data_IF_450311799428
#
_entry.id   IF_450311799428
#
_cell.length_a   1.000
_cell.length_b   1.000
_cell.length_c   1.000
_cell.angle_alpha   90.00
_cell.angle_beta   90.00
_cell.angle_gamma   90.00
#
_symmetry.space_group_name_H-M   'P 1'
#
loop_
_entity.id
_entity.type
_entity.pdbx_description
1 polymer ?
#
# COMPACT_ATOMS: atom_id res chain seq x y z
N UNK A 1 -17.85 4.12 -0.85
CA UNK A 1 -17.49 5.85 -1.17
C UNK A 1 -16.35 5.97 -0.06
N UNK A 2 -15.03 6.59 -0.33
CA UNK A 2 -13.99 7.20 0.96
C UNK A 2 -14.29 8.67 0.70
N UNK A 3 -14.61 9.39 1.66
CA UNK A 3 -14.65 10.96 2.14
C UNK A 3 -13.74 11.35 3.04
N UNK A 4 -12.78 12.05 2.32
CA UNK A 4 -11.79 12.57 3.45
C UNK A 4 -11.82 13.86 4.07
N UNK A 5 -12.31 14.54 4.79
CA UNK A 5 -12.43 15.90 5.67
C UNK A 5 -11.30 16.44 6.48
N UNK A 6 -11.17 17.85 5.14
CA UNK A 6 -9.59 18.06 5.49
C UNK A 6 -10.08 19.46 6.72
N UNK A 7 -9.01 20.11 7.33
CA UNK A 7 -9.07 21.09 8.23
C UNK A 7 -8.31 22.13 7.44
N UNK A 8 -8.11 23.32 7.68
CA UNK A 8 -6.90 23.87 7.17
C UNK A 8 -5.74 23.82 7.77
N UNK A 9 -5.71 23.24 8.43
CA UNK A 9 -4.00 22.80 9.42
C UNK A 9 -4.01 21.38 8.14
N UNK A 10 -4.98 20.73 7.82
CA UNK A 10 -4.13 19.47 6.92
C UNK A 10 -4.10 19.82 5.68
N UNK A 11 -4.20 20.95 4.82
CA UNK A 11 -4.11 21.52 4.00
C UNK A 11 -2.48 21.89 3.65
N UNK A 12 -1.56 22.38 4.91
CA UNK A 12 -0.62 22.89 5.15
C UNK A 12 0.03 21.87 5.23
N UNK A 13 0.01 20.56 5.90
CA UNK A 13 0.65 19.25 5.66
C UNK A 13 0.28 18.23 4.84
N UNK A 14 -0.16 18.72 4.09
CA UNK A 14 0.39 17.89 2.27
C UNK A 14 1.63 17.68 1.77
N UNK A 15 2.12 16.23 1.66
CA UNK A 15 3.28 16.32 1.39
C UNK A 15 3.23 14.87 0.13
N UNK A 16 4.21 14.95 -1.09
CA UNK A 16 4.01 13.87 -1.54
C UNK A 16 5.63 13.13 -1.21
N UNK A 17 5.52 11.94 -1.53
CA UNK A 17 6.84 10.96 -1.13
C UNK A 17 7.63 11.15 -2.29
N UNK A 18 8.54 10.90 -2.17
CA UNK A 18 9.98 11.39 -3.10
C UNK A 18 10.37 9.86 -3.41
N UNK A 19 9.91 9.17 -2.92
CA UNK A 19 10.58 7.50 -2.94
C UNK A 19 8.69 6.66 -2.27
N UNK A 20 9.49 5.23 -3.60
CA UNK A 20 8.40 3.92 -3.32
C UNK A 20 8.70 3.63 -1.41
N UNK A 21 7.24 3.53 -0.72
CA UNK A 21 7.46 3.16 0.47
C UNK A 21 7.58 1.29 0.03
N UNK A 22 8.64 0.39 0.58
CA UNK A 22 8.76 -0.81 0.33
C UNK A 22 7.69 -1.76 0.78
N UNK A 23 7.38 -1.38 1.62
CA UNK A 23 6.11 -2.30 2.47
C UNK A 23 4.89 -2.29 1.70
N UNK A 24 4.51 -1.02 1.58
CA UNK A 24 3.76 -0.55 0.72
C UNK A 24 3.70 -1.37 -0.90
N UNK A 25 4.81 -1.44 -1.36
CA UNK A 25 5.20 -2.16 -3.00
C UNK A 25 4.96 -3.80 -2.31
N UNK A 26 5.73 -4.36 -1.59
CA UNK A 26 5.11 -5.54 -0.78
C UNK A 26 3.76 -6.03 -0.60
N UNK A 27 2.90 -5.18 -0.03
CA UNK A 27 1.66 -5.64 0.24
C UNK A 27 1.10 -5.75 -0.92
N UNK A 28 1.21 -4.39 -1.82
CA UNK A 28 0.66 -4.64 -3.28
C UNK A 28 0.98 -5.63 -4.44
N UNK A 29 2.66 -6.45 -4.17
CA UNK A 29 3.11 -7.39 -4.91
C UNK A 29 1.99 -8.81 -4.57
N UNK A 30 1.85 -8.63 -3.12
CA UNK A 30 1.61 -10.38 -2.58
C UNK A 30 -0.29 -10.40 -2.97
N UNK A 31 -0.89 -8.94 -2.60
CA UNK A 31 -2.16 -8.76 -3.26
C UNK A 31 -2.42 -9.29 -4.66
N UNK A 32 -0.97 -8.69 -5.64
CA UNK A 32 -1.12 -9.62 -6.84
C UNK A 32 -0.86 -10.70 -7.24
N UNK A 33 0.37 -11.55 -6.56
CA UNK A 33 0.53 -12.76 -6.86
C UNK A 33 -1.11 -13.43 -6.45
N UNK A 34 -1.96 -13.09 -5.46
CA UNK A 34 -3.07 -13.68 -5.42
C UNK A 34 -3.91 -13.54 -6.66
N UNK A 35 -4.10 -12.52 -7.09
CA UNK A 35 -4.72 -12.19 -8.58
C UNK A 35 -4.51 -12.42 -9.83
N UNK A 36 -5.22 -12.57 -10.93
CA UNK A 36 -4.78 -12.64 -12.09
C UNK A 36 -5.01 -11.55 -12.73
N UNK A 37 -5.14 -10.73 -12.15
CA UNK A 37 -5.13 -9.69 -13.05
C UNK A 37 -4.26 -9.19 -13.68
N UNK A 38 -4.36 -7.46 -14.79
CA UNK A 38 -2.97 -7.39 -15.37
C UNK A 38 -2.29 -8.26 -16.30
N UNK A 39 -2.59 -9.66 -16.71
CA UNK A 39 -2.05 -10.11 -17.30
C UNK A 39 -0.66 -9.95 -18.55
N UNK A 40 -1.25 -8.63 -19.49
CA UNK A 40 0.09 -8.62 -19.67
C UNK A 40 1.12 -7.53 -19.43
N UNK A 41 0.91 -6.99 -18.33
CA UNK A 41 1.36 -6.01 -17.27
C UNK A 41 2.12 -6.52 -16.64
N UNK A 42 1.71 -7.54 -15.67
CA UNK A 42 2.43 -8.45 -14.71
C UNK A 42 2.55 -10.04 -14.94
N UNK A 43 2.37 -10.46 -16.00
CA UNK A 43 2.37 -11.87 -16.36
C UNK A 43 4.09 -12.36 -16.29
N UNK A 44 4.73 -11.72 -16.92
CA UNK A 44 6.64 -11.56 -17.02
C UNK A 44 7.13 -11.78 -15.49
N UNK A 45 6.60 -10.69 -14.68
CA UNK A 45 6.84 -10.96 -13.56
C UNK A 45 6.12 -11.85 -12.21
N UNK A 46 4.99 -12.22 -12.65
CA UNK A 46 4.62 -13.32 -11.53
C UNK A 46 5.08 -14.65 -12.54
N UNK A 47 5.85 -15.14 -13.35
CA UNK A 47 6.44 -15.77 -13.98
C UNK A 47 7.66 -16.20 -13.20
N UNK A 48 8.22 -14.75 -12.96
CA UNK A 48 9.43 -15.05 -12.58
C UNK A 48 9.75 -14.95 -10.96
N UNK A 49 8.40 -14.05 -10.58
CA UNK A 49 8.67 -14.86 -9.11
C UNK A 49 7.84 -16.14 -8.45
N UNK A 50 7.15 -17.12 -9.34
CA UNK A 50 6.63 -18.63 -9.43
C UNK A 50 7.72 -19.30 -9.56
N UNK A 51 9.00 -19.08 -10.64
CA UNK A 51 10.37 -19.90 -10.74
C UNK A 51 10.77 -19.49 -9.21
N UNK A 52 11.43 -18.24 -8.97
CA UNK A 52 12.10 -17.62 -7.80
C UNK A 52 11.87 -18.94 -6.55
N UNK A 53 10.37 -18.57 -5.98
CA UNK A 53 9.36 -19.03 -4.87
C UNK A 53 9.85 -20.45 -5.08
N UNK A 54 9.37 -21.32 -6.40
CA UNK A 54 9.25 -22.25 -6.21
C UNK A 54 10.54 -23.23 -6.38
N UNK A 55 11.53 -22.26 -6.42
CA UNK A 55 13.22 -22.89 -6.12
C UNK A 55 13.58 -23.11 -4.54
N UNK A 56 12.59 -22.22 -4.14
CA UNK A 56 13.61 -21.28 -2.39
C UNK A 56 12.01 -21.87 -1.57
N UNK A 57 12.25 -22.61 -0.90
CA UNK A 57 10.89 -23.41 0.11
C UNK A 57 10.65 -22.06 1.27
N UNK A 58 12.27 -21.21 1.46
CA UNK A 58 11.78 -20.42 2.50
C UNK A 58 11.07 -18.99 1.98
N UNK A 59 11.50 -18.99 0.47
CA UNK A 59 10.31 -17.86 0.46
C UNK A 59 8.88 -18.43 0.07
N UNK A 60 9.09 -19.37 -0.29
CA UNK A 60 7.41 -19.95 -0.84
C UNK A 60 6.71 -20.01 1.04
N UNK A 61 7.00 -20.15 1.71
CA UNK A 61 6.47 -20.18 3.47
C UNK A 61 5.95 -19.06 3.60
N UNK A 62 7.22 -17.66 3.45
CA UNK A 62 7.04 -16.27 3.36
C UNK A 62 5.61 -15.58 2.85
N UNK A 63 6.04 -16.00 1.79
CA UNK A 63 4.56 -16.31 0.87
C UNK A 63 3.67 -16.25 1.02
N UNK A 64 3.28 -17.34 1.51
CA UNK A 64 2.39 -18.17 2.04
C UNK A 64 1.93 -17.63 3.63
N UNK A 65 2.36 -17.33 4.32
CA UNK A 65 2.25 -16.29 5.74
C UNK A 65 1.74 -15.18 5.40
N UNK A 66 2.62 -14.71 4.43
CA UNK A 66 1.92 -12.88 4.08
C UNK A 66 0.55 -13.03 3.39
N UNK A 67 0.15 -14.00 2.78
CA UNK A 67 -1.25 -13.95 2.35
C UNK A 67 -2.50 -14.43 3.42
N UNK A 68 -2.07 -14.98 4.14
CA UNK A 68 -3.22 -14.75 5.77
C UNK A 68 -3.48 -13.38 5.99
N UNK A 69 -2.85 -12.62 5.59
CA UNK A 69 -2.40 -11.14 6.26
C UNK A 69 -3.22 -9.90 5.40
N UNK A 70 -2.89 -10.72 3.61
CA UNK A 70 -2.88 -9.43 2.84
C UNK A 70 -3.85 -10.32 1.66
N UNK A 71 -5.63 -10.39 2.24
CA UNK A 71 -6.39 -10.68 1.15
C UNK A 71 -6.46 -10.08 -0.10
N UNK A 72 -6.45 -11.06 -1.37
CA UNK A 72 -6.57 -10.48 -2.69
C UNK A 72 -7.46 -8.64 -2.83
N UNK A 73 -8.72 -9.18 -1.43
CA UNK A 73 -9.67 -8.36 -1.16
C UNK A 73 -9.99 -8.14 0.03
N UNK A 74 -10.40 -7.01 0.51
CA UNK A 74 -10.98 -6.31 1.46
C UNK A 74 -9.71 -5.63 2.48
N UNK A 75 -9.94 -5.78 3.86
CA UNK A 75 -9.12 -4.71 4.58
C UNK A 75 -7.93 -5.06 5.00
N UNK A 76 -6.78 -4.75 4.84
CA UNK A 76 -5.69 -5.31 5.53
C UNK A 76 -4.92 -4.43 6.49
N UNK A 77 -4.37 -5.20 7.28
CA UNK A 77 -3.78 -4.61 8.62
C UNK A 77 -3.11 -3.45 8.37
N UNK A 78 -2.97 -2.36 9.06
CA UNK A 78 -2.65 -0.88 8.88
C UNK A 78 -0.83 -1.32 8.99
N UNK A 79 -0.78 -2.12 10.56
CA UNK A 79 0.58 -1.97 10.65
C UNK A 79 1.32 -2.83 10.03
N UNK A 80 0.85 -3.40 8.87
CA UNK A 80 1.82 -4.01 7.52
C UNK A 80 2.31 -2.66 7.32
N UNK A 81 1.98 -2.10 6.63
CA UNK A 81 2.31 -0.66 6.06
C UNK A 81 2.52 0.71 6.92
N UNK A 82 3.83 0.74 7.95
CA UNK A 82 3.85 1.75 8.83
C UNK A 82 3.96 3.21 7.82
N UNK A 83 3.86 4.01 8.93
CA UNK A 83 3.90 5.34 7.91
C UNK A 83 5.61 6.32 8.76
N UNK A 84 6.22 5.28 7.42
CA UNK A 84 8.04 5.54 7.71
C UNK A 84 7.97 6.55 6.71
N UNK A 85 8.85 7.73 7.37
CA UNK A 85 8.49 8.71 6.21
C UNK A 85 10.63 8.45 5.87
N UNK A 86 11.63 7.90 6.62
CA UNK A 86 12.58 7.29 5.64
C UNK A 86 13.10 5.99 6.87
N UNK A 87 14.27 5.82 6.20
CA UNK A 87 15.06 4.68 6.42
C UNK A 87 14.69 3.96 5.81
N UNK A 88 13.72 3.02 4.84
CA UNK A 88 14.06 2.27 3.67
C UNK A 88 13.09 0.69 4.25
N UNK A 89 13.53 0.11 4.18
CA UNK A 89 13.05 -1.67 4.10
C UNK A 89 13.31 -1.64 5.94
N UNK A 90 14.60 -1.46 6.14
CA UNK A 90 14.62 -1.51 7.30
C UNK A 90 14.32 -1.34 8.86
N UNK A 91 13.94 0.29 8.26
CA UNK A 91 13.09 1.06 9.30
C UNK A 91 11.46 0.69 9.84
N UNK A 92 11.12 0.23 8.34
CA UNK A 92 10.16 0.10 7.60
C UNK A 92 9.34 -1.47 8.96
N UNK A 93 10.45 -2.34 8.80
CA UNK A 93 10.40 -3.74 9.35
C UNK A 93 10.48 -3.55 11.19
N UNK A 94 11.33 -2.74 11.41
CA UNK A 94 11.54 -2.26 13.02
C UNK A 94 10.44 -1.93 13.44
N UNK A 95 9.93 -0.75 12.70
CA UNK A 95 8.43 -0.10 12.90
C UNK A 95 7.06 -1.27 13.03
N UNK A 96 7.36 -2.51 12.21
CA UNK A 96 6.24 -3.66 12.20
C UNK A 96 6.40 -4.28 13.38
N UNK A 97 7.69 -4.69 13.88
CA UNK A 97 8.05 -5.08 15.00
C UNK A 97 8.03 -4.71 16.11
N UNK A 98 7.69 -3.34 16.11
CA UNK A 98 7.74 -2.43 17.57
C UNK A 98 5.89 -2.23 17.89
N UNK A 99 4.88 -2.59 16.74
CA UNK A 99 3.72 -2.45 16.65
C UNK A 99 2.83 -2.59 17.83
N UNK A 100 2.34 -1.30 18.72
CA UNK A 100 2.00 -1.67 19.63
C UNK A 100 0.48 -2.67 19.99
N UNK A 101 0.78 -3.63 21.04
CA UNK A 101 -0.42 -4.90 20.77
C UNK A 101 -1.72 -4.70 20.85
N UNK A 102 -2.39 -3.74 21.80
CA UNK A 102 -3.71 -2.76 21.09
C UNK A 102 -3.86 -2.52 19.90
N UNK A 103 -3.26 -2.14 19.30
CA UNK A 103 -3.57 -1.71 17.67
C UNK A 103 -3.65 -3.18 16.71
N UNK A 104 -2.55 -4.11 17.08
CA UNK A 104 -2.57 -5.51 16.42
C UNK A 104 -3.60 -6.51 17.11
N UNK A 105 -4.52 -6.28 18.03
CA UNK A 105 -5.41 -6.93 18.73
C UNK A 105 -6.59 -6.24 17.76
N UNK A 106 -6.55 -4.71 17.63
CA UNK A 106 -7.95 -3.89 17.11
C UNK A 106 -7.83 -4.30 15.30
N UNK A 107 -6.63 -4.32 14.54
CA UNK A 107 -6.53 -4.40 13.34
C UNK A 107 -6.72 -5.96 13.18
N UNK A 108 -5.74 -6.99 13.11
CA UNK A 108 -6.28 -8.49 13.28
C UNK A 108 -7.71 -9.15 13.71
N UNK A 109 -8.58 -8.25 14.94
CA UNK A 109 -9.79 -8.41 15.29
C UNK A 109 -10.70 -7.91 13.76
N UNK A 110 -10.68 -6.95 13.38
CA UNK A 110 -11.28 -6.46 12.02
C UNK A 110 -10.81 -6.94 10.82
N UNK A 111 -9.90 -7.91 10.97
CA UNK A 111 -9.35 -8.45 9.37
C UNK A 111 -9.90 -10.18 9.76
N UNK A 112 -10.16 -10.41 11.12
CA UNK A 112 -11.06 -12.02 11.72
C UNK A 112 -12.08 -11.82 11.29
N UNK A 113 -12.70 -10.52 11.41
CA UNK A 113 -14.35 -10.54 11.20
C UNK A 113 -14.84 -10.80 9.56
N UNK A 114 -13.76 -11.25 8.83
CA UNK A 114 -13.84 -11.17 7.60
C UNK A 114 -13.91 -12.77 6.94
N UNK A 115 -12.45 -13.28 8.13
CA UNK A 115 -11.83 -14.48 7.46
C UNK A 115 -11.13 -15.09 8.71
N UNK A 116 -11.47 -16.44 8.73
CA UNK A 116 -10.38 -17.19 9.73
C UNK A 116 -9.34 -17.06 9.75
N UNK A 117 -8.51 -16.99 10.93
CA UNK A 117 -7.04 -16.09 10.21
C UNK A 117 -6.72 -17.29 11.41
N UNK A 118 -4.99 -18.05 10.89
CA UNK A 118 -4.60 -18.94 11.33
C UNK A 118 -3.92 -18.76 12.80
N UNK A 119 -3.53 -20.05 13.60
CA UNK A 119 -2.96 -19.94 14.50
C UNK A 119 -1.95 -18.84 14.92
N UNK A 120 -1.51 -18.66 14.19
CA UNK A 120 0.11 -17.83 14.11
C UNK A 120 -0.14 -16.48 14.36
N UNK A 121 -0.92 -15.83 13.59
CA UNK A 121 -1.56 -14.58 13.57
C UNK A 121 -2.39 -14.13 14.59
N UNK A 122 -3.22 -14.99 15.14
CA UNK A 122 -3.93 -15.29 16.31
C UNK A 122 -2.67 -15.04 17.76
N UNK A 123 -1.60 -15.54 17.00
CA UNK A 123 -0.55 -15.46 18.41
C UNK A 123 0.16 -14.30 18.26
N UNK A 124 0.05 -13.27 17.26
CA UNK A 124 1.02 -11.88 17.26
C UNK A 124 0.56 -11.25 18.17
N UNK A 125 -0.72 -11.50 19.19
CA UNK A 125 -1.29 -10.48 20.11
C UNK A 125 -0.89 -10.64 21.43
N UNK A 126 -0.06 -12.10 21.71
CA UNK A 126 0.37 -12.99 22.81
C UNK A 126 1.41 -12.30 23.25
N UNK A 127 2.11 -12.12 24.09
CA UNK A 127 3.60 -11.34 24.95
C UNK A 127 4.63 -13.10 24.90
N UNK A 128 5.56 -12.45 24.04
CA UNK A 128 6.72 -13.19 24.32
C UNK A 128 6.80 -14.67 23.10
N UNK A 129 5.91 -14.31 22.11
CA UNK A 129 5.65 -15.25 21.24
C UNK A 129 6.75 -15.10 20.37
N UNK A 130 7.43 -16.07 19.25
CA UNK A 130 7.77 -16.42 18.11
C UNK A 130 6.99 -15.66 17.31
N UNK A 131 5.84 -15.57 17.12
CA UNK A 131 4.86 -14.77 15.87
C UNK A 131 5.28 -13.43 15.59
N UNK A 132 5.69 -12.63 16.17
CA UNK A 132 6.37 -11.12 15.52
C UNK A 132 7.78 -11.45 14.76
N UNK A 133 8.48 -12.13 15.41
CA UNK A 133 9.34 -12.41 14.33
C UNK A 133 9.53 -12.90 13.56
N UNK A 134 8.65 -14.04 13.39
CA UNK A 134 8.57 -14.33 12.53
C UNK A 134 7.60 -14.05 11.60
N UNK A 135 6.90 -13.35 11.36
CA UNK A 135 6.40 -12.37 10.45
C UNK A 135 7.23 -10.89 10.00
N UNK A 136 7.91 -10.45 10.70
CA UNK A 136 9.28 -9.76 10.20
C UNK A 136 9.85 -10.29 9.39
N UNK A 137 10.98 -11.18 9.52
CA UNK A 137 11.10 -12.39 8.64
C UNK A 137 10.26 -12.38 7.52
N UNK A 138 9.10 -13.14 7.46
CA UNK A 138 8.30 -13.18 6.25
C UNK A 138 8.39 -11.91 5.35
N UNK A 139 7.95 -10.64 5.73
CA UNK A 139 8.57 -9.66 5.08
C UNK A 139 9.03 -9.32 4.39
N UNK A 140 10.73 -9.66 5.32
CA UNK A 140 12.18 -9.44 4.58
C UNK A 140 12.18 -10.26 3.48
N UNK A 141 11.75 -12.03 3.72
CA UNK A 141 12.01 -12.82 2.53
C UNK A 141 11.18 -12.63 1.29
N UNK A 142 9.90 -12.67 1.44
CA UNK A 142 9.15 -11.65 0.90
C UNK A 142 9.48 -10.77 -0.02
N UNK A 143 9.99 -9.46 0.54
CA UNK A 143 10.63 -8.65 -0.41
C UNK A 143 11.11 -9.04 -1.44
N UNK A 144 12.56 -9.81 -1.03
CA UNK A 144 13.75 -9.92 -1.46
C UNK A 144 13.35 -10.90 -2.76
N UNK A 145 12.10 -12.02 -2.70
CA UNK A 145 11.68 -12.93 -3.63
C UNK A 145 10.96 -11.59 -4.84
N UNK A 146 10.58 -10.58 -4.39
CA UNK A 146 9.38 -10.28 -4.89
C UNK A 146 9.51 -9.11 -5.30
N UNK A 147 10.28 -7.88 -4.76
CA UNK A 147 11.07 -6.84 -5.48
C UNK A 147 12.18 -6.27 -5.94
N UNK A 148 13.25 -7.03 -4.69
CA UNK A 148 14.69 -7.10 -5.15
C UNK A 148 15.34 -7.06 -6.54
N UNK A 149 14.56 -7.71 -7.71
CA UNK A 149 15.29 -8.02 -8.72
C UNK A 149 14.37 -6.57 -9.34
N UNK A 150 13.99 -5.95 -9.34
CA UNK A 150 12.76 -4.90 -9.88
C UNK A 150 13.13 -3.67 -9.27
N UNK A 151 13.59 -3.91 -8.20
CA UNK A 151 13.51 -2.20 -7.39
C UNK A 151 14.20 -1.03 -8.15
N UNK A 152 15.17 -1.40 -8.54
CA UNK A 152 15.69 -0.06 -9.48
C UNK A 152 15.00 0.15 -10.85
N UNK A 153 13.83 -0.61 -11.32
CA UNK A 153 12.95 -0.35 -11.69
C UNK A 153 11.63 0.48 -11.01
N UNK A 154 11.45 -0.30 -10.23
CA UNK A 154 9.96 0.36 -9.35
C UNK A 154 10.36 1.78 -9.09
N UNK A 155 11.48 2.21 -8.76
CA UNK A 155 12.51 3.18 -8.46
C UNK A 155 12.03 4.15 -9.00
N UNK A 156 12.52 4.29 -10.56
CA UNK A 156 12.81 5.04 -11.52
C UNK A 156 11.54 5.35 -12.00
N UNK A 157 10.30 3.94 -12.21
CA UNK A 157 8.85 4.40 -12.61
C UNK A 157 8.33 5.38 -11.50
N UNK A 158 8.81 5.61 -9.99
CA UNK A 158 8.00 6.41 -8.93
C UNK A 158 8.69 7.83 -9.17
N UNK A 159 10.26 8.11 -9.77
CA UNK A 159 10.51 9.10 -9.42
C UNK A 159 10.34 9.76 -10.39
N UNK A 160 9.96 9.05 -11.96
CA UNK A 160 9.09 9.66 -12.87
C UNK A 160 7.95 9.98 -12.78
N UNK A 161 7.04 9.20 -12.12
CA UNK A 161 5.72 10.00 -11.16
C UNK A 161 5.73 11.14 -10.45
N UNK A 162 6.15 11.01 -9.36
CA UNK A 162 6.50 12.24 -8.98
C UNK A 162 6.87 13.66 -9.60
N UNK A 163 7.55 13.58 -10.61
CA UNK A 163 7.71 15.10 -11.27
C UNK A 163 6.42 15.81 -11.87
N UNK A 164 5.09 14.95 -12.10
CA UNK A 164 3.75 15.58 -12.72
C UNK A 164 3.25 16.34 -11.48
N UNK A 165 3.16 15.22 -10.25
CA UNK A 165 2.61 16.23 -9.53
C UNK A 165 3.25 17.47 -8.67
N UNK A 166 4.48 17.10 -8.12
CA UNK A 166 5.50 18.42 -7.82
C UNK A 166 5.37 19.52 -8.70
N UNK A 167 5.26 19.49 -9.93
CA UNK A 167 5.21 20.56 -10.92
C UNK A 167 3.73 21.30 -10.92
N UNK A 168 2.80 20.51 -10.88
CA UNK A 168 1.61 20.97 -10.45
C UNK A 168 1.42 21.92 -9.12
N UNK A 169 1.89 21.36 -8.01
CA UNK A 169 2.43 21.96 -6.42
C UNK A 169 2.84 22.42 -6.94
N UNK A 170 3.49 22.86 -7.49
CA UNK A 170 4.91 24.54 -7.47
C UNK A 170 3.96 25.70 -8.27
N UNK A 171 3.58 25.03 -9.50
CA UNK A 171 2.68 25.76 -10.54
C UNK A 171 1.21 26.58 -9.24
N UNK A 172 0.37 25.61 -8.49
CA UNK A 172 -0.47 25.94 -8.87
C UNK A 172 -1.27 25.55 -7.16
N UNK A 173 -0.20 25.27 -6.50
CA UNK A 173 -0.19 25.10 -5.21
C UNK A 173 -1.43 23.77 -4.44
N UNK A 174 -1.60 23.41 -3.61
CA UNK A 174 -2.24 22.25 -3.19
C UNK A 174 -3.59 22.38 -3.76
N UNK A 175 -4.55 23.52 -4.18
CA UNK A 175 -5.93 23.38 -4.37
C UNK A 175 -5.56 22.40 -5.86
N UNK A 176 -4.59 22.78 -6.61
CA UNK A 176 -4.18 22.61 -8.13
C UNK A 176 -3.98 20.80 -7.99
N UNK A 177 -3.19 20.57 -6.80
CA UNK A 177 -2.71 19.57 -6.70
C UNK A 177 -3.81 18.26 -6.68
N UNK A 178 -4.75 18.92 -5.49
CA UNK A 178 -5.87 18.29 -4.97
C UNK A 178 -6.98 17.84 -5.84
N UNK A 179 -7.11 19.13 -6.96
CA UNK A 179 -7.89 18.99 -8.17
C UNK A 179 -7.23 17.95 -9.55
N UNK A 180 -6.04 17.87 -9.34
CA UNK A 180 -5.05 17.09 -10.33
C UNK A 180 -5.89 15.77 -10.12
N UNK A 181 -5.89 15.20 -9.08
CA UNK A 181 -6.26 13.53 -8.57
C UNK A 181 -7.33 12.76 -9.58
N UNK A 182 -8.54 13.95 -10.29
CA UNK A 182 -8.99 13.09 -10.94
C UNK A 182 -8.29 12.08 -11.99
N UNK A 183 -9.09 11.05 -12.45
CA UNK A 183 -10.77 10.48 -12.43
C UNK A 183 -10.55 10.01 -10.87
N UNK A 184 -9.47 9.74 -10.23
CA UNK A 184 -9.36 8.81 -8.87
C UNK A 184 -9.38 9.53 -8.09
N UNK A 185 -9.57 10.76 -7.14
CA UNK A 185 -10.26 11.28 -6.31
C UNK A 185 -10.68 12.27 -7.00
N UNK A 186 -11.90 12.77 -6.49
CA UNK A 186 -12.54 14.00 -6.62
C UNK A 186 -12.30 15.56 -5.60
N UNK A 187 -12.01 16.29 -5.62
CA UNK A 187 -11.79 17.78 -4.95
C UNK A 187 -13.35 18.29 -4.98
N UNK A 188 -13.72 18.08 -3.89
CA UNK A 188 -14.99 18.84 -3.29
C UNK A 188 -14.64 19.90 -2.15
N UNK A 189 -14.31 20.80 -1.84
CA UNK A 189 -13.13 21.71 -0.49
C UNK A 189 -14.50 21.80 0.49
N UNK A 190 -14.32 21.16 1.26
CA UNK A 190 -13.20 21.14 2.27
C UNK A 190 -13.02 19.14 1.86
N UNK A 191 -13.66 18.48 1.60
CA UNK A 191 -13.78 16.93 0.97
C UNK A 191 -13.16 16.54 -0.37
N UNK A 192 -12.17 15.53 0.14
CA UNK A 192 -11.70 14.56 -1.42
C UNK A 192 -12.38 13.78 -1.46
N UNK A 193 -13.10 13.11 -2.16
CA UNK A 193 -13.64 12.15 -2.50
C UNK A 193 -13.39 10.76 -3.36
N UNK A 194 -13.24 9.53 -3.19
CA UNK A 194 -12.31 8.78 -3.59
C UNK A 194 -13.57 7.34 -3.80
N UNK A 195 -13.20 6.58 -5.01
CA UNK A 195 -13.97 5.64 -5.18
C UNK A 195 -13.49 4.67 -4.35
N UNK A 196 -14.40 4.10 -3.27
CA UNK A 196 -14.20 3.09 -2.78
C UNK A 196 -14.97 2.00 -2.36
N UNK A 197 -14.90 0.85 -2.16
CA UNK A 197 -15.89 -0.31 -1.79
C UNK A 197 -17.04 0.09 -0.54
N UNK A 198 -16.38 0.48 0.14
CA UNK A 198 -17.11 0.61 1.64
C UNK A 198 -17.38 2.48 1.50
N UNK A 199 -18.62 2.75 2.31
CA UNK A 199 -18.93 3.93 2.84
C UNK A 199 -17.71 4.28 4.22
N UNK A 200 -17.03 5.38 3.94
CA UNK A 200 -16.16 5.49 4.95
C UNK A 200 -16.01 6.83 5.17
N UNK A 201 -16.05 7.52 6.37
CA UNK A 201 -15.52 8.63 6.28
C UNK A 201 -14.24 9.18 7.15
N UNK A 202 -13.14 9.73 6.25
CA UNK A 202 -11.95 9.77 6.99
C UNK A 202 -11.98 11.46 7.73
N UNK A 203 -11.53 11.35 9.04
CA UNK A 203 -10.86 12.83 9.22
C UNK A 203 -9.96 12.91 9.66
N UNK A 204 -9.12 14.33 8.80
CA UNK A 204 -7.47 14.26 9.05
C UNK A 204 -7.11 14.79 10.44
N UNK A 205 -7.55 15.40 10.96
CA UNK A 205 -7.40 16.34 12.49
C UNK A 205 -6.54 16.61 12.34
N UNK A 206 -6.07 17.93 11.39
CA UNK A 206 -4.57 18.82 11.70
C UNK A 206 -3.31 17.34 11.33
N UNK A 207 -3.15 16.08 10.94
CA UNK A 207 -2.53 15.34 10.52
C UNK A 207 -1.97 15.42 9.25
N UNK A 208 -2.77 16.46 8.51
CA UNK A 208 -2.16 16.31 7.18
C UNK A 208 -2.50 15.23 5.95
N UNK A 209 -1.64 15.04 4.72
CA UNK A 209 -2.02 13.89 3.71
C UNK A 209 -1.19 13.38 3.30
N UNK A 210 -0.09 12.72 3.15
CA UNK A 210 0.92 12.11 2.15
C UNK A 210 0.35 11.13 1.21
N UNK A 211 0.71 11.44 0.27
CA UNK A 211 0.70 11.19 -1.21
C UNK A 211 1.76 10.34 -1.64
N UNK A 212 1.25 9.23 -1.55
CA UNK A 212 2.59 8.34 -1.83
C UNK A 212 2.23 7.10 -3.52
N UNK A 213 3.29 8.10 -4.36
CA UNK A 213 3.51 7.45 -5.47
C UNK A 213 3.59 5.41 -5.57
N UNK A 214 3.31 4.62 -6.48
CA UNK A 214 2.98 3.34 -6.33
C UNK A 214 3.12 2.90 -7.85
N UNK A 215 3.78 1.83 -7.75
CA UNK A 215 4.30 1.37 -9.13
C UNK A 215 3.41 -0.25 -9.17
N UNK A 216 2.76 -0.17 -8.34
CA UNK A 216 1.94 -1.19 -8.36
C UNK A 216 0.57 -1.04 -8.71
N UNK A 217 0.35 0.35 -9.39
CA UNK A 217 -1.48 0.95 -10.46
C UNK A 217 -0.75 -0.10 -12.07
N UNK A 218 -1.89 -0.31 -12.79
CA UNK A 218 -2.15 -0.40 -14.02
C UNK A 218 -1.53 -0.04 -15.05
N UNK A 219 -0.99 -0.41 -16.02
CA UNK A 219 -0.73 0.55 -16.96
C UNK A 219 -0.56 -0.13 -18.82
N UNK A 220 -1.40 0.93 -19.59
CA UNK A 220 -1.60 0.36 -20.85
C UNK A 220 -0.04 0.64 -21.98
N UNK A 221 -0.66 -0.38 -23.17
CA UNK A 221 1.12 -0.18 -24.08
C UNK A 221 0.62 0.62 -25.29
N UNK A 222 1.51 1.27 -25.70
CA UNK A 222 0.92 2.35 -26.57
C UNK A 222 0.76 3.88 -26.30
N UNK A 223 1.54 4.88 -26.71
CA UNK A 223 0.72 6.41 -26.43
C UNK A 223 1.36 7.24 -25.58
N UNK A 224 1.50 8.69 -26.02
CA UNK A 224 2.78 9.14 -25.49
C UNK A 224 2.03 10.05 -24.39
N UNK A 225 1.70 9.47 -23.17
CA UNK A 225 1.51 10.42 -22.03
C UNK A 225 -0.04 10.41 -21.67
N UNK A 226 -1.14 9.45 -21.09
CA UNK A 226 -0.99 9.10 -19.42
C UNK A 226 -0.22 8.00 -18.91
N UNK A 227 0.74 8.17 -17.92
CA UNK A 227 1.00 6.82 -17.29
C UNK A 227 0.20 6.67 -15.81
N UNK A 228 -0.04 5.52 -15.37
CA UNK A 228 -0.01 5.43 -14.19
C UNK A 228 -1.59 5.03 -13.56
N UNK A 229 -2.36 4.03 -13.51
CA UNK A 229 -3.31 4.23 -12.39
C UNK A 229 -2.80 4.87 -10.91
N UNK A 230 -3.47 6.32 -10.58
CA UNK A 230 -3.22 6.87 -9.20
C UNK A 230 -3.56 5.76 -8.28
N UNK A 231 -2.89 5.05 -7.63
CA UNK A 231 -3.15 4.58 -6.57
C UNK A 231 -2.52 5.82 -5.59
N UNK A 232 -2.73 6.67 -5.17
CA UNK A 232 -2.40 7.50 -3.67
C UNK A 232 -3.24 6.78 -2.86
N UNK A 233 -2.31 6.09 -1.86
CA UNK A 233 -2.56 5.74 -1.02
C UNK A 233 -2.71 7.26 0.18
N UNK A 234 -3.58 7.72 0.74
CA UNK A 234 -3.57 8.34 1.29
C UNK A 234 -3.91 8.39 2.68
N UNK A 235 -2.28 8.37 3.17
CA UNK A 235 -2.20 7.74 4.28
C UNK A 235 -2.13 8.87 6.08
N UNK A 236 -2.97 8.23 6.73
CA UNK A 236 -3.26 9.09 8.37
C UNK A 236 -2.95 8.08 9.06
N UNK A 237 -1.86 8.17 10.22
CA UNK A 237 -1.15 6.96 10.88
C UNK A 237 -2.49 5.60 11.36
N UNK A 238 -3.80 6.50 11.81
CA UNK A 238 -4.97 5.43 12.10
C UNK A 238 -6.20 5.25 11.06
N UNK A 239 -6.05 5.60 9.67
CA UNK A 239 -7.41 5.47 9.33
C UNK A 239 -6.90 3.72 7.96
N UNK A 240 -8.03 3.03 8.33
CA UNK A 240 -7.89 1.88 7.75
C UNK A 240 -7.87 1.97 5.94
N UNK A 241 -6.67 1.34 5.78
CA UNK A 241 -6.87 0.56 4.40
C UNK A 241 -7.34 -0.78 3.88
N UNK A 242 -8.54 -0.39 2.91
CA UNK A 242 -9.57 -1.28 2.18
C UNK A 242 -9.06 -1.09 0.74
N UNK A 243 -8.55 -2.27 0.22
CA UNK A 243 -8.24 -2.31 -1.39
C UNK A 243 -9.61 -1.83 -2.28
N UNK A 244 -9.96 -0.52 -2.63
CA UNK A 244 -10.35 -1.05 -3.95
C UNK A 244 -11.21 -2.31 -4.47
N UNK A 245 -12.26 -2.67 -4.93
CA UNK A 245 -12.28 -3.67 -5.74
C UNK A 245 -11.59 -3.00 -7.15
N UNK A 246 -10.87 -3.81 -7.19
CA UNK A 246 -9.90 -3.63 -8.85
C UNK A 246 -10.83 -4.39 -9.44
N UNK A 247 -12.32 -3.40 -10.43
CA UNK A 247 -12.71 -4.09 -11.12
C UNK A 247 -12.23 -3.97 -12.33
N UNK A 248 -12.42 -5.25 -13.11
CA UNK A 248 -11.99 -5.38 -14.11
C UNK A 248 -13.10 -4.73 -14.87
N UNK A 249 -12.55 -4.11 -15.84
CA UNK A 249 -13.17 -3.67 -17.42
C UNK A 249 -13.01 -4.36 -18.44
N UNK A 250 -14.17 -5.77 -17.99
CA UNK A 250 -14.14 -6.25 -19.27
C UNK A 250 -13.54 -5.79 -20.50
#
# INVERSE_FOLDING_TARGET
MLRIHFTPLDLQNIRIARHPDPLWELVCAVCRMATQQGPLEFGAWRGGVHERVGQDPEAHRALLMLSTLVPPAGYIPDFLTPSVSQGGLSAALDEVGTTPRGRMRHELGRLAAARGLPSWATALVRPGGRSMPALVSALEVSSRALLEPHWAHIRRAVDDEVGLPSGVLLDGGVRALLESLRPLARWKPPVLEVDFPVDQVLRLEGRGLRLIPSSAGAGPPSSPIPPWTRSWSTRSPHAPWTRPRCEATG
#
